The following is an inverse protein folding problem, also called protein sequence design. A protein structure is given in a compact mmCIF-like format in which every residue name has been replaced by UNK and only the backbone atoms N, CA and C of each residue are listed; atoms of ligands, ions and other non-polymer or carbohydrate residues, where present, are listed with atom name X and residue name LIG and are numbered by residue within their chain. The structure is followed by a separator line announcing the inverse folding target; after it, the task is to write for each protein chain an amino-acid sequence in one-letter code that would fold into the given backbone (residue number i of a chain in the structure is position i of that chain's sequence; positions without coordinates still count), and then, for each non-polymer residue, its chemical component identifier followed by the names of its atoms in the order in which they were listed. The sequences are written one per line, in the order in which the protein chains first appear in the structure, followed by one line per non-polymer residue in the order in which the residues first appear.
data_IF_252906496183
#
_entry.id   IF_252906496183
#
_cell.length_a   1.000
_cell.length_b   1.000
_cell.length_c   1.000
_cell.angle_alpha   90.00
_cell.angle_beta   90.00
_cell.angle_gamma   90.00
#
_symmetry.space_group_name_H-M   'P 1'
#
loop_
_entity.id
_entity.type
_entity.pdbx_description
1 polymer ?
#
# COMPACT_ATOMS: atom_id res chain seq x y z
N UNK A 1 4.49 -30.06 -37.77
CA UNK A 1 3.10 -29.85 -36.77
C UNK A 1 2.84 -30.63 -35.90
N UNK A 2 2.24 -30.54 -34.91
CA UNK A 2 2.40 -31.53 -33.56
C UNK A 2 2.59 -30.49 -32.14
N UNK A 3 1.53 -29.63 -31.69
CA UNK A 3 0.35 -30.08 -30.92
C UNK A 3 0.50 -31.16 -30.23
N UNK A 4 0.28 -30.74 -29.08
CA UNK A 4 -0.01 -31.52 -27.70
C UNK A 4 -0.17 -30.53 -26.87
N UNK A 5 -1.99 -31.14 -26.70
CA UNK A 5 -2.90 -30.76 -25.59
C UNK A 5 -2.68 -31.07 -24.49
N UNK A 6 -2.98 -29.74 -23.25
CA UNK A 6 -2.99 -30.46 -21.71
C UNK A 6 -4.08 -31.10 -21.23
N UNK A 7 -3.65 -32.44 -20.96
CA UNK A 7 -4.54 -33.56 -20.78
C UNK A 7 -5.14 -32.73 -18.87
N UNK A 8 -5.66 -32.23 -17.81
CA UNK A 8 -5.94 -32.78 -16.62
C UNK A 8 -5.85 -33.92 -16.16
N UNK A 9 -4.84 -34.09 -15.23
CA UNK A 9 -5.25 -35.53 -14.24
C UNK A 9 -5.91 -34.86 -13.15
N UNK A 10 -6.43 -35.06 -12.71
CA UNK A 10 -7.34 -35.37 -10.92
C UNK A 10 -6.52 -36.52 -10.53
N UNK A 11 -5.55 -36.59 -9.09
CA UNK A 11 -5.77 -38.03 -8.10
C UNK A 11 -5.34 -39.69 -8.55
N UNK A 12 -4.35 -39.86 -8.13
CA UNK A 12 -3.50 -41.07 -8.27
C UNK A 12 -2.95 -41.90 -7.48
N UNK A 13 -2.94 -42.07 -6.44
CA UNK A 13 -1.09 -42.66 -5.55
C UNK A 13 -0.73 -43.55 -6.48
N UNK A 14 0.38 -43.72 -6.51
CA UNK A 14 1.23 -44.52 -6.83
C UNK A 14 2.08 -44.84 -6.04
N UNK A 15 2.07 -46.25 -5.42
CA UNK A 15 3.02 -46.60 -4.58
C UNK A 15 3.51 -47.39 -5.24
N UNK A 16 5.84 -47.39 -4.81
CA UNK A 16 6.55 -47.83 -5.44
C UNK A 16 7.09 -48.58 -3.94
N UNK A 17 7.16 -49.62 -4.22
CA UNK A 17 7.88 -50.94 -3.18
C UNK A 17 9.32 -50.65 -3.43
N UNK A 18 10.56 -50.17 -2.80
CA UNK A 18 12.01 -50.67 -3.12
C UNK A 18 12.34 -50.44 -2.08
N UNK A 19 12.94 -51.86 -1.68
CA UNK A 19 13.84 -52.31 -0.60
C UNK A 19 14.74 -51.82 -0.62
N UNK A 20 15.60 -50.99 0.66
CA UNK A 20 17.19 -51.04 1.33
C UNK A 20 18.36 -49.95 0.66
N UNK A 21 19.03 -49.70 2.03
CA UNK A 21 20.08 -49.43 1.66
C UNK A 21 20.61 -48.16 2.11
N UNK A 22 20.58 -47.48 3.67
CA UNK A 22 21.15 -46.39 4.55
C UNK A 22 21.87 -45.03 3.79
N UNK A 23 20.92 -44.32 3.85
CA UNK A 23 20.87 -42.73 4.27
C UNK A 23 19.68 -42.08 4.59
N UNK A 24 19.77 -41.51 5.86
CA UNK A 24 19.03 -40.33 6.48
C UNK A 24 19.29 -39.04 5.38
N UNK A 25 18.25 -39.26 3.94
CA UNK A 25 18.37 -38.19 3.65
C UNK A 25 17.27 -37.63 4.24
N UNK A 26 16.71 -36.91 5.17
CA UNK A 26 15.63 -35.69 5.45
C UNK A 26 14.84 -35.10 4.23
N UNK A 27 13.79 -35.79 4.31
CA UNK A 27 12.86 -35.73 2.86
C UNK A 27 12.49 -34.27 2.84
N UNK A 28 12.72 -33.31 1.77
CA UNK A 28 12.32 -31.95 1.84
C UNK A 28 10.93 -32.42 1.48
N UNK A 29 10.37 -31.22 2.28
CA UNK A 29 9.23 -30.80 2.43
C UNK A 29 8.91 -30.26 0.96
N UNK A 30 7.31 -30.51 0.21
CA UNK A 30 7.08 -30.48 -0.89
C UNK A 30 7.41 -28.85 -1.97
N UNK A 31 7.63 -28.64 -2.38
CA UNK A 31 8.09 -27.44 -3.13
C UNK A 31 7.04 -26.67 -2.87
N UNK A 32 6.59 -25.83 -2.23
CA UNK A 32 5.49 -24.64 -2.22
C UNK A 32 6.32 -23.38 -2.71
N UNK A 33 5.66 -23.21 -3.53
CA UNK A 33 5.77 -21.86 -4.61
C UNK A 33 5.90 -20.86 -3.99
N UNK A 34 7.37 -20.24 -3.53
CA UNK A 34 7.41 -19.63 -2.25
C UNK A 34 6.82 -18.22 -2.69
N UNK A 35 7.29 -17.77 -4.03
CA UNK A 35 6.98 -16.77 -4.58
C UNK A 35 6.38 -16.98 -6.16
N UNK A 36 4.52 -16.90 -5.98
CA UNK A 36 3.99 -17.38 -7.27
C UNK A 36 4.17 -16.19 -8.45
N UNK A 37 4.06 -15.10 -7.55
CA UNK A 37 3.95 -14.08 -8.83
C UNK A 37 4.97 -13.71 -9.45
N UNK A 38 6.51 -14.14 -8.27
CA UNK A 38 8.09 -13.89 -9.39
C UNK A 38 7.79 -15.33 -9.97
N UNK A 39 7.58 -16.59 -10.25
CA UNK A 39 7.19 -17.76 -11.05
C UNK A 39 6.59 -17.49 -12.08
N UNK A 40 5.52 -16.82 -12.21
CA UNK A 40 4.78 -16.47 -13.26
C UNK A 40 5.05 -15.26 -14.30
N UNK A 41 5.70 -14.20 -13.01
CA UNK A 41 6.38 -13.47 -13.93
C UNK A 41 7.99 -13.55 -14.63
N UNK A 42 8.88 -14.49 -13.80
CA UNK A 42 10.10 -15.25 -14.77
C UNK A 42 9.69 -15.48 -15.56
N UNK A 43 8.81 -16.70 -15.83
CA UNK A 43 8.55 -17.73 -16.70
C UNK A 43 8.37 -16.70 -17.59
N UNK A 44 7.12 -15.84 -17.48
CA UNK A 44 7.08 -14.71 -19.18
C UNK A 44 7.58 -13.86 -19.00
N UNK A 45 8.92 -13.42 -18.61
CA UNK A 45 9.82 -12.80 -19.51
C UNK A 45 11.06 -13.41 -19.66
N UNK A 46 11.27 -14.52 -19.45
CA UNK A 46 12.36 -15.58 -20.19
C UNK A 46 13.19 -16.02 -18.77
N UNK A 47 13.14 -15.88 -17.59
CA UNK A 47 13.72 -15.92 -16.65
C UNK A 47 13.80 -17.12 -15.72
N UNK A 48 14.78 -17.65 -15.67
CA UNK A 48 14.82 -18.98 -14.44
C UNK A 48 15.11 -19.10 -13.45
N UNK A 49 13.83 -20.10 -13.23
CA UNK A 49 13.34 -20.61 -11.26
C UNK A 49 14.53 -20.89 -10.53
N UNK A 50 15.86 -21.15 -10.89
CA UNK A 50 16.92 -22.21 -9.97
C UNK A 50 18.13 -20.85 -9.68
N UNK A 51 17.52 -20.14 -9.32
CA UNK A 51 18.53 -19.00 -8.41
C UNK A 51 18.53 -18.91 -7.16
N UNK A 52 19.77 -18.43 -6.50
CA UNK A 52 19.94 -18.40 -5.29
C UNK A 52 18.99 -17.43 -4.27
N UNK A 53 18.55 -17.71 -3.18
CA UNK A 53 17.61 -16.44 -2.14
C UNK A 53 18.17 -15.19 -2.80
N UNK A 54 19.35 -15.29 -2.32
CA UNK A 54 20.47 -14.15 -2.57
C UNK A 54 20.68 -13.32 -3.71
N UNK A 55 20.19 -13.82 -4.81
CA UNK A 55 19.97 -12.90 -6.02
C UNK A 55 18.36 -13.02 -6.26
N UNK A 56 17.52 -13.32 -5.66
CA UNK A 56 16.31 -12.47 -5.54
C UNK A 56 16.19 -11.19 -6.12
N UNK A 57 16.52 -10.27 -5.50
CA UNK A 57 16.25 -8.57 -5.64
C UNK A 57 16.81 -8.27 -6.69
N UNK A 58 18.00 -9.13 -7.04
CA UNK A 58 18.60 -8.36 -8.69
C UNK A 58 17.59 -8.70 -9.92
N UNK A 59 17.27 -10.30 -9.38
CA UNK A 59 16.03 -10.71 -10.46
C UNK A 59 14.41 -9.78 -10.71
N UNK A 60 14.11 -9.79 -9.22
CA UNK A 60 13.15 -8.76 -8.87
C UNK A 60 13.45 -7.52 -9.67
N UNK A 61 14.23 -6.71 -10.10
CA UNK A 61 14.57 -5.43 -10.30
C UNK A 61 15.22 -5.93 -11.97
N UNK A 62 15.22 -6.66 -12.77
CA UNK A 62 15.36 -7.32 -13.90
C UNK A 62 13.97 -7.30 -14.54
N UNK A 63 12.92 -7.95 -13.62
CA UNK A 63 11.91 -8.59 -14.29
C UNK A 63 10.87 -7.00 -14.36
N UNK A 64 10.98 -6.07 -13.14
CA UNK A 64 10.71 -4.76 -13.59
C UNK A 64 11.00 -4.00 -14.35
N UNK A 65 12.81 -3.75 -14.71
CA UNK A 65 13.03 -3.44 -15.59
C UNK A 65 12.23 -3.78 -17.13
N UNK A 66 12.28 -5.06 -17.41
CA UNK A 66 11.34 -5.88 -18.29
C UNK A 66 9.98 -5.02 -18.40
N UNK A 67 9.26 -5.30 -17.40
CA UNK A 67 7.90 -4.34 -17.33
C UNK A 67 8.10 -3.34 -17.70
N UNK A 68 8.81 -2.22 -17.54
CA UNK A 68 8.75 -1.05 -17.64
C UNK A 68 9.36 -0.56 -18.96
N UNK A 69 10.18 -1.54 -20.25
CA UNK A 69 10.93 -1.14 -21.04
C UNK A 69 9.61 -1.38 -22.02
N UNK A 70 8.76 -2.29 -21.56
CA UNK A 70 7.57 -3.15 -22.30
C UNK A 70 6.34 -1.58 -22.48
N UNK A 71 6.31 -1.60 -21.22
CA UNK A 71 5.41 0.02 -20.98
C UNK A 71 5.81 1.23 -22.15
N UNK A 72 7.25 1.28 -21.96
CA UNK A 72 7.68 2.34 -22.98
C UNK A 72 7.24 2.06 -24.55
N UNK A 73 7.38 0.89 -25.23
CA UNK A 73 7.77 0.69 -26.06
C UNK A 73 6.04 0.28 -26.53
N UNK A 74 5.01 -0.09 -25.38
CA UNK A 74 3.65 0.36 -25.87
C UNK A 74 3.00 1.52 -25.82
N UNK A 75 3.91 2.14 -25.03
CA UNK A 75 3.27 4.10 -25.35
C UNK A 75 3.87 4.20 -26.76
N UNK A 76 4.66 3.69 -27.03
CA UNK A 76 5.35 4.29 -28.50
C UNK A 76 4.31 4.06 -29.69
N UNK A 77 3.96 2.72 -29.04
CA UNK A 77 3.12 2.57 -30.28
C UNK A 77 1.55 3.03 -30.28
N UNK A 78 1.09 3.39 -29.18
CA UNK A 78 -0.17 3.95 -28.70
C UNK A 78 0.13 5.02 -29.55
N UNK A 79 1.29 6.33 -29.56
CA UNK A 79 1.34 7.54 -29.58
C UNK A 79 1.69 7.26 -31.61
N UNK A 80 1.89 6.33 -32.11
CA UNK A 80 2.33 6.46 -33.30
C UNK A 80 1.04 6.20 -33.88
N UNK A 81 -0.07 4.93 -33.91
CA UNK A 81 -1.13 4.76 -33.59
C UNK A 81 -1.95 6.39 -33.53
N UNK A 82 -2.22 6.78 -32.68
CA UNK A 82 -2.92 8.27 -32.69
C UNK A 82 -2.29 9.18 -33.51
N UNK A 83 -0.89 9.67 -34.18
CA UNK A 83 -0.40 10.31 -35.06
C UNK A 83 -0.87 10.01 -36.58
N UNK A 84 -1.31 8.78 -36.49
CA UNK A 84 -1.38 7.78 -38.04
C UNK A 84 -2.87 8.16 -37.79
N UNK A 85 -3.88 8.05 -36.76
CA UNK A 85 -5.36 8.48 -36.80
C UNK A 85 -5.13 9.90 -37.47
N UNK A 86 -4.73 10.79 -37.24
CA UNK A 86 -4.45 12.31 -37.54
C UNK A 86 -4.64 12.62 -38.76
N UNK A 87 -3.83 11.64 -39.50
CA UNK A 87 -3.66 11.70 -41.13
C UNK A 87 -4.00 10.67 -42.13
N UNK A 88 -5.40 9.70 -41.44
CA UNK A 88 -6.11 8.64 -41.81
C UNK A 88 -7.35 9.50 -42.29
N UNK A 89 -7.73 9.37 -43.56
CA UNK A 89 -9.10 9.71 -44.26
C UNK A 89 -9.45 8.49 -44.74
N UNK A 90 -9.31 7.33 -45.08
CA UNK A 90 -10.25 6.35 -45.00
C UNK A 90 -10.78 5.71 -44.19
N UNK A 91 -12.22 5.13 -44.06
CA UNK A 91 -12.66 4.16 -43.36
C UNK A 91 -11.93 3.19 -42.51
N UNK A 92 -11.65 2.34 -43.40
CA UNK A 92 -10.95 0.79 -43.27
C UNK A 92 -9.47 1.55 -42.01
N UNK A 93 -8.76 2.24 -42.65
CA UNK A 93 -7.10 2.73 -42.22
C UNK A 93 -7.40 2.91 -40.14
N UNK A 94 -8.84 4.24 -40.48
CA UNK A 94 -9.51 4.81 -39.21
C UNK A 94 -9.75 3.35 -37.94
N UNK A 95 -10.67 2.73 -38.74
CA UNK A 95 -10.85 1.22 -37.97
C UNK A 95 -10.04 -0.06 -37.42
N UNK A 96 -8.79 0.13 -38.65
CA UNK A 96 -7.58 -0.56 -38.11
C UNK A 96 -6.57 0.02 -36.98
N UNK A 97 -6.77 1.79 -36.81
CA UNK A 97 -6.41 2.44 -35.80
C UNK A 97 -6.69 2.59 -34.89
N UNK A 98 -7.95 2.72 -34.97
CA UNK A 98 -8.97 2.49 -33.90
C UNK A 98 -8.57 1.12 -33.09
N UNK A 99 -8.49 0.14 -33.54
CA UNK A 99 -8.14 -1.39 -32.87
C UNK A 99 -6.81 -1.51 -32.16
N UNK A 100 -6.09 -0.78 -33.21
CA UNK A 100 -4.49 -0.91 -32.49
C UNK A 100 -4.52 0.26 -31.28
N UNK A 101 -5.25 1.62 -30.92
CA UNK A 101 -5.34 1.89 -29.65
C UNK A 101 -5.98 1.24 -29.09
N UNK A 102 -6.80 0.85 -29.32
CA UNK A 102 -7.59 -0.18 -28.02
C UNK A 102 -7.07 -1.18 -27.62
N UNK A 103 -6.02 -2.08 -28.39
CA UNK A 103 -5.36 -3.09 -27.87
C UNK A 103 -3.81 -2.57 -27.18
N UNK A 104 -3.75 -1.62 -27.68
CA UNK A 104 -2.27 -0.99 -26.59
C UNK A 104 -2.77 -0.29 -25.55
N UNK A 105 -4.19 -0.13 -24.98
CA UNK A 105 -5.01 0.59 -23.70
C UNK A 105 -4.90 -0.60 -23.09
N UNK A 106 -5.70 -1.86 -23.72
CA UNK A 106 -5.11 -2.85 -22.75
C UNK A 106 -4.30 -3.32 -22.23
N UNK A 107 -3.42 -3.86 -23.33
CA UNK A 107 -1.57 -4.08 -22.80
C UNK A 107 -1.22 -3.52 -22.07
N UNK A 108 -1.30 -1.78 -22.02
CA UNK A 108 -0.94 -0.94 -20.79
C UNK A 108 -1.47 -1.01 -19.41
N UNK A 109 -2.67 -1.51 -19.70
CA UNK A 109 -3.66 -1.44 -18.34
C UNK A 109 -2.84 -3.24 -17.69
N UNK A 110 -2.80 -3.97 -18.65
CA UNK A 110 -1.94 -5.51 -17.91
C UNK A 110 -0.67 -4.90 -17.26
N UNK A 111 0.08 -4.75 -17.98
CA UNK A 111 1.11 -4.42 -18.18
C UNK A 111 1.80 -3.61 -16.88
N UNK A 112 0.80 -2.44 -16.53
CA UNK A 112 0.84 -1.57 -15.16
C UNK A 112 -0.26 -2.52 -13.58
N UNK A 113 -0.92 -3.58 -14.10
CA UNK A 113 -0.80 -4.51 -13.17
C UNK A 113 0.01 -5.19 -12.39
N UNK A 114 1.23 -6.03 -13.70
CA UNK A 114 1.83 -6.91 -13.29
C UNK A 114 3.17 -5.94 -12.46
N UNK A 115 3.12 -4.97 -13.25
CA UNK A 115 4.29 -3.93 -12.67
C UNK A 115 4.09 -3.69 -10.57
N UNK A 116 2.46 -3.58 -10.95
CA UNK A 116 2.06 -3.12 -9.27
C UNK A 116 1.71 -4.53 -8.67
N UNK A 117 1.75 -5.73 -9.10
CA UNK A 117 2.09 -6.66 -8.32
C UNK A 117 3.47 -7.21 -7.96
N UNK A 118 4.07 -6.46 -8.96
CA UNK A 118 5.54 -7.18 -8.58
C UNK A 118 5.84 -6.45 -7.73
N UNK A 119 6.07 -4.67 -7.54
CA UNK A 119 5.98 -3.84 -6.65
C UNK A 119 5.29 -4.27 -5.23
N UNK A 120 4.34 -4.86 -5.14
CA UNK A 120 3.32 -5.19 -4.26
C UNK A 120 4.34 -6.41 -3.39
N UNK A 121 4.81 -7.48 -4.28
CA UNK A 121 4.88 -8.51 -3.52
C UNK A 121 6.66 -8.13 -3.14
N UNK A 122 7.45 -7.39 -3.82
CA UNK A 122 8.86 -6.63 -3.47
C UNK A 122 9.03 -6.17 -2.10
N UNK A 123 7.70 -5.32 -1.83
CA UNK A 123 7.33 -4.64 -0.49
C UNK A 123 7.09 -5.95 0.07
N UNK A 124 6.19 -6.94 0.28
CA UNK A 124 5.71 -7.79 1.01
C UNK A 124 6.82 -8.72 1.66
N UNK A 125 7.97 -9.25 0.27
CA UNK A 125 9.42 -10.26 0.59
C UNK A 125 10.05 -9.32 1.31
N UNK A 126 10.01 -8.04 1.42
CA UNK A 126 11.21 -7.09 2.21
C UNK A 126 10.68 -6.47 2.99
N UNK A 127 9.26 -6.48 3.69
CA UNK A 127 8.90 -6.41 4.85
C UNK A 127 8.99 -7.98 5.80
N UNK A 128 9.00 -9.10 4.97
CA UNK A 128 9.27 -10.31 5.69
C UNK A 128 10.54 -10.62 5.75
N UNK A 129 11.63 -10.33 5.21
CA UNK A 129 13.11 -10.55 5.32
C UNK A 129 13.41 -9.88 6.39
N UNK A 130 12.95 -8.63 6.83
CA UNK A 130 13.38 -7.91 8.00
C UNK A 130 12.93 -8.52 9.66
N UNK A 131 11.66 -9.80 9.72
CA UNK A 131 11.75 -10.35 10.59
C UNK A 131 12.48 -11.62 10.99
N UNK A 132 13.74 -12.12 9.93
CA UNK A 132 14.22 -13.51 10.06
C UNK A 132 15.45 -13.21 9.67
N UNK A 133 16.60 -12.47 9.04
CA UNK A 133 17.85 -12.17 8.94
C UNK A 133 18.04 -10.65 9.01
N UNK A 134 18.64 -10.19 9.58
CA UNK A 134 18.90 -8.64 9.72
C UNK A 134 20.29 -8.27 9.11
N UNK A 135 20.25 -8.07 7.65
CA UNK A 135 21.35 -7.28 6.83
C UNK A 135 20.90 -6.94 5.58
N UNK A 136 21.57 -5.57 5.21
CA UNK A 136 21.55 -4.80 4.21
C UNK A 136 20.67 -5.15 2.93
N UNK A 137 19.83 -3.94 2.32
CA UNK A 137 20.18 -3.71 1.38
C UNK A 137 19.46 -2.53 0.83
N UNK A 138 19.90 -1.23 1.66
CA UNK A 138 19.16 -0.33 0.83
C UNK A 138 20.48 0.98 0.30
N UNK A 139 20.13 0.63 -1.46
CA UNK A 139 20.79 1.39 -2.16
C UNK A 139 21.89 1.30 -2.89
N UNK A 140 21.89 0.89 -4.13
CA UNK A 140 22.88 1.25 -5.29
C UNK A 140 24.20 2.57 -4.79
N UNK A 141 25.08 2.49 -4.93
CA UNK A 141 26.20 3.11 -5.42
C UNK A 141 26.25 4.07 -4.90
N UNK A 142 28.10 4.11 -3.79
CA UNK A 142 29.12 4.30 -4.13
C UNK A 142 29.79 3.72 -2.71
N UNK A 143 31.10 3.31 -4.19
CA UNK A 143 32.58 3.25 -3.77
C UNK A 143 32.75 3.97 -2.59
N UNK A 144 32.79 3.89 -1.15
CA UNK A 144 34.32 3.76 -0.23
C UNK A 144 34.11 3.19 1.72
N UNK A 145 35.51 2.73 1.76
CA UNK A 145 35.32 2.43 3.11
C UNK A 145 36.01 3.16 4.44
N UNK A 146 35.07 3.43 4.73
CA UNK A 146 35.56 4.57 6.08
C UNK A 146 34.75 4.62 7.17
N UNK A 147 35.32 4.02 8.37
CA UNK A 147 34.60 4.07 9.89
C UNK A 147 34.51 5.13 10.55
N UNK A 148 33.43 5.47 11.11
CA UNK A 148 32.94 6.66 11.39
C UNK A 148 31.52 6.23 12.33
N UNK A 149 31.04 6.62 13.33
CA UNK A 149 30.30 6.20 14.19
C UNK A 149 28.73 5.82 13.79
N UNK A 150 28.46 4.58 13.98
CA UNK A 150 26.93 4.02 13.38
C UNK A 150 25.79 5.62 13.12
N UNK A 151 25.64 6.28 11.70
CA UNK A 151 24.72 6.54 11.62
C UNK A 151 23.53 5.80 11.51
N UNK A 152 22.47 5.98 12.26
CA UNK A 152 21.20 4.78 12.42
C UNK A 152 20.43 4.51 11.21
N UNK A 153 19.56 4.04 10.78
CA UNK A 153 18.75 4.09 10.16
C UNK A 153 17.93 5.33 9.87
N UNK A 154 17.35 5.46 10.56
CA UNK A 154 16.32 7.27 11.04
C UNK A 154 17.34 8.13 10.59
N UNK A 155 18.55 8.21 10.66
CA UNK A 155 19.39 9.46 9.95
C UNK A 155 19.44 9.78 8.27
N UNK A 156 19.74 8.09 7.87
CA UNK A 156 19.37 8.08 6.30
C UNK A 156 17.99 8.75 5.59
N UNK A 157 17.13 7.86 6.52
CA UNK A 157 15.32 8.47 6.51
C UNK A 157 15.56 10.33 6.35
N UNK A 158 15.58 10.40 7.51
CA UNK A 158 15.76 12.26 8.04
C UNK A 158 16.27 12.88 6.80
N UNK A 159 17.71 12.44 6.61
CA UNK A 159 18.22 13.48 5.26
C UNK A 159 17.35 13.17 3.98
N UNK A 160 16.81 12.03 3.36
CA UNK A 160 15.85 11.88 2.60
C UNK A 160 14.64 12.53 2.48
N UNK A 161 14.53 12.45 3.88
CA UNK A 161 13.20 13.62 3.69
C UNK A 161 13.25 14.95 3.69
N UNK A 162 14.29 15.54 4.34
CA UNK A 162 14.78 17.29 3.70
C UNK A 162 15.29 17.04 1.91
N UNK A 163 15.85 15.79 1.90
CA UNK A 163 16.06 16.63 0.20
C UNK A 163 14.74 16.33 -0.60
N UNK A 164 13.61 15.54 -0.32
CA UNK A 164 12.29 15.90 -0.47
C UNK A 164 11.60 17.02 -0.05
N UNK A 165 11.69 17.48 0.98
CA UNK A 165 11.45 19.19 1.35
C UNK A 165 11.97 19.90 0.18
N UNK A 166 13.26 19.84 0.17
CA UNK A 166 13.94 20.85 -0.68
C UNK A 166 13.52 20.80 -1.81
N UNK A 167 13.20 19.85 -2.18
CA UNK A 167 12.69 19.30 -4.31
C UNK A 167 11.65 19.93 -4.11
N UNK A 168 10.03 20.24 -3.06
CA UNK A 168 9.16 20.13 -3.42
C UNK A 168 8.92 21.86 -2.70
N UNK A 169 9.84 22.24 -2.39
CA UNK A 169 9.85 23.86 -1.96
C UNK A 169 10.29 24.48 -3.64
N UNK A 170 11.40 23.54 -4.42
CA UNK A 170 11.64 24.33 -5.30
C UNK A 170 10.50 24.11 -6.26
N UNK A 171 9.79 23.09 -6.50
CA UNK A 171 8.96 22.95 -7.52
C UNK A 171 7.37 24.31 -6.65
N UNK A 172 7.20 24.24 -5.77
CA UNK A 172 6.49 25.21 -5.15
C UNK A 172 7.18 26.35 -5.64
N UNK A 173 7.93 27.21 -5.61
CA UNK A 173 8.79 28.25 -6.08
C UNK A 173 8.59 28.06 -7.53
N UNK A 174 9.17 27.48 -8.12
CA UNK A 174 8.84 27.51 -9.60
C UNK A 174 7.50 27.75 -9.85
N UNK A 175 6.50 27.03 -9.02
CA UNK A 175 5.09 27.42 -10.03
C UNK A 175 4.25 29.02 -9.07
N UNK A 176 5.12 29.20 -8.61
CA UNK A 176 4.72 30.66 -7.73
C UNK A 176 5.91 31.74 -9.03
N UNK A 177 6.80 31.39 -9.52
CA UNK A 177 7.50 32.01 -10.23
C UNK A 177 6.45 31.93 -11.64
N UNK A 178 5.94 30.99 -11.90
CA UNK A 178 5.25 30.69 -13.29
C UNK A 178 3.54 31.89 -12.84
N UNK A 179 3.33 31.60 -12.15
CA UNK A 179 1.93 32.38 -11.51
C UNK A 179 2.13 34.12 -12.14
N UNK A 180 3.24 34.12 -11.66
CA UNK A 180 3.59 35.49 -11.08
C UNK A 180 3.61 36.19 -13.05
N UNK A 181 4.88 35.26 -13.71
CA UNK A 181 5.05 35.74 -14.77
C UNK A 181 3.94 35.66 -15.66
N UNK A 182 3.09 34.90 -15.81
CA UNK A 182 1.86 34.90 -16.80
C UNK A 182 0.45 35.88 -15.87
N UNK A 183 0.35 36.24 -15.13
CA UNK A 183 -0.10 37.18 -14.27
C UNK A 183 0.40 38.44 -14.67
N UNK A 184 1.45 38.50 -14.85
CA UNK A 184 2.17 40.35 -15.17
C UNK A 184 2.24 40.21 -16.75
N UNK A 185 1.46 39.47 -18.04
CA UNK A 185 1.89 39.06 -19.61
C UNK A 185 0.39 39.65 -19.40
N UNK A 186 0.07 40.41 -20.35
CA UNK A 186 -1.26 40.73 -20.82
C UNK A 186 -1.88 40.18 -22.19
N UNK A 187 -3.14 39.48 -21.84
CA UNK A 187 -3.98 39.18 -21.84
C UNK A 187 -3.96 37.86 -22.55
N UNK A 188 -4.64 36.73 -22.11
CA UNK A 188 -5.69 35.57 -21.99
C UNK A 188 -5.13 34.54 -22.86
N UNK A 189 -4.05 34.40 -23.07
CA UNK A 189 -4.10 32.86 -24.07
C UNK A 189 -3.19 31.44 -23.30
N UNK A 190 -2.77 32.02 -21.49
CA UNK A 190 -2.35 31.03 -20.77
C UNK A 190 -3.09 30.61 -19.53
N UNK A 191 -4.52 30.66 -19.73
CA UNK A 191 -5.42 30.63 -18.91
C UNK A 191 -6.00 28.90 -18.49
N UNK A 192 -5.24 28.05 -19.27
CA UNK A 192 -4.93 26.52 -18.78
C UNK A 192 -3.65 26.93 -18.29
N UNK A 193 -2.06 26.95 -18.64
CA UNK A 193 -1.06 27.08 -18.12
C UNK A 193 -1.06 27.63 -16.50
N UNK A 194 -2.09 29.32 -16.29
CA UNK A 194 -2.52 28.89 -14.84
C UNK A 194 -2.97 28.69 -14.10
N UNK A 195 -4.06 28.14 -14.58
CA UNK A 195 -4.63 26.73 -14.01
C UNK A 195 -3.85 25.83 -13.15
N UNK A 196 -2.98 25.44 -14.23
CA UNK A 196 -1.77 23.81 -14.18
C UNK A 196 -1.16 24.62 -12.86
N UNK A 197 -0.43 25.69 -12.89
CA UNK A 197 0.75 26.46 -12.11
C UNK A 197 0.00 26.53 -10.77
N UNK A 198 -1.37 27.52 -10.87
CA UNK A 198 -1.83 27.22 -9.65
C UNK A 198 -2.27 25.55 -8.95
N UNK A 199 -2.65 24.75 -9.63
CA UNK A 199 -2.73 23.31 -9.37
C UNK A 199 -1.31 22.38 -8.96
N UNK A 200 -0.64 23.04 -9.21
CA UNK A 200 1.00 22.41 -8.79
C UNK A 200 1.48 23.11 -7.37
N UNK A 201 1.43 24.64 -7.26
CA UNK A 201 1.71 25.31 -6.22
C UNK A 201 0.48 24.28 -4.98
N UNK A 202 -0.84 24.53 -5.28
CA UNK A 202 -1.63 23.83 -4.18
C UNK A 202 -1.00 21.87 -3.72
N UNK A 203 -0.56 21.22 -4.64
CA UNK A 203 -0.03 19.92 -4.42
C UNK A 203 1.28 20.26 -3.71
N UNK A 204 2.27 21.04 -4.09
CA UNK A 204 3.56 20.91 -3.76
C UNK A 204 3.02 21.75 -1.98
N UNK A 205 2.56 22.90 -1.90
CA UNK A 205 1.80 22.56 -0.60
C UNK A 205 1.68 22.03 0.26
N UNK A 206 0.83 21.15 -0.20
CA UNK A 206 0.07 19.98 0.83
C UNK A 206 1.56 18.75 1.10
N UNK A 207 2.36 18.52 -0.16
CA UNK A 207 3.60 17.87 0.00
C UNK A 207 4.50 18.24 1.18
N UNK A 208 4.68 19.78 1.34
CA UNK A 208 5.59 20.58 1.48
C UNK A 208 5.28 20.28 3.24
N UNK A 209 3.75 20.37 3.53
CA UNK A 209 2.78 20.03 5.06
C UNK A 209 3.74 18.46 5.48
N UNK A 210 2.67 17.52 4.36
CA UNK A 210 2.72 16.26 4.62
C UNK A 210 4.83 15.69 5.74
N UNK A 211 5.13 16.27 4.46
CA UNK A 211 7.33 16.34 4.93
C UNK A 211 7.63 16.66 6.21
N UNK A 212 6.99 17.79 6.17
CA UNK A 212 7.11 18.69 7.13
C UNK A 212 6.78 17.74 8.70
N UNK A 213 5.66 17.37 8.67
CA UNK A 213 4.65 16.65 9.54
C UNK A 213 5.84 15.52 9.68
N UNK A 214 6.52 14.38 8.85
CA UNK A 214 7.26 13.49 8.88
C UNK A 214 8.08 14.01 9.48
N UNK A 215 9.26 14.31 8.86
CA UNK A 215 10.06 15.00 9.71
C UNK A 215 9.90 15.23 10.96
N UNK A 216 9.20 15.80 11.41
CA UNK A 216 9.05 15.70 12.93
C UNK A 216 8.44 14.86 13.74
N UNK A 217 7.60 14.00 13.09
CA UNK A 217 7.88 12.37 13.88
C UNK A 217 8.72 11.72 13.65
N UNK A 218 9.84 11.94 12.84
CA UNK A 218 11.30 10.87 12.65
C UNK A 218 11.93 11.55 14.05
N UNK A 219 12.06 12.89 14.09
CA UNK A 219 12.68 13.82 15.06
C UNK A 219 12.53 13.36 16.53
N UNK A 220 11.11 13.33 16.38
CA UNK A 220 10.27 12.67 17.61
C UNK A 220 10.69 11.69 18.25
N UNK A 221 10.78 10.76 17.74
CA UNK A 221 10.84 9.23 17.43
C UNK A 221 12.64 9.08 18.18
N UNK A 222 13.29 10.17 17.42
CA UNK A 222 14.62 10.32 17.59
C UNK A 222 14.72 10.64 19.26
N UNK A 223 14.19 12.07 19.58
CA UNK A 223 14.68 12.13 20.80
C UNK A 223 13.96 11.50 22.36
N UNK A 224 12.83 11.10 21.70
CA UNK A 224 12.36 9.85 22.56
C UNK A 224 13.15 8.53 22.94
N UNK A 225 13.92 7.82 21.84
CA UNK A 225 15.06 6.68 21.91
C UNK A 225 16.68 7.55 22.53
N UNK A 226 16.50 8.85 22.71
CA UNK A 226 17.83 9.52 23.15
C UNK A 226 17.79 9.59 24.77
N UNK A 227 16.24 10.27 25.12
CA UNK A 227 16.00 10.62 26.06
C UNK A 227 15.93 9.34 26.76
N UNK A 228 15.77 8.14 26.50
CA UNK A 228 16.00 6.87 27.46
C UNK A 228 17.63 6.19 27.47
N UNK A 229 18.54 6.95 27.19
CA UNK A 229 19.92 6.35 27.54
C UNK A 229 20.40 7.92 28.41
N UNK A 230 20.06 8.67 28.85
CA UNK A 230 20.50 9.68 29.86
C UNK A 230 20.06 9.62 31.51
N UNK A 231 19.22 8.98 31.80
CA UNK A 231 18.80 9.00 33.19
C UNK A 231 20.25 7.45 33.90
N UNK A 232 20.83 8.28 34.28
CA UNK A 232 21.46 7.56 35.44
C UNK A 232 21.28 6.93 36.72
N UNK A 233 20.05 6.37 36.48
CA UNK A 233 19.77 5.67 37.51
C UNK A 233 19.30 4.21 37.05
N UNK A 234 19.90 3.33 36.81
CA UNK A 234 20.10 2.04 37.44
C UNK A 234 18.81 0.73 37.34
N UNK A 235 17.87 1.31 36.94
CA UNK A 235 16.62 0.75 37.06
C UNK A 235 16.05 0.36 35.52
N UNK A 236 16.36 -0.88 34.86
CA UNK A 236 15.80 -1.39 33.63
C UNK A 236 13.91 -1.51 33.43
N UNK A 237 13.40 -0.68 32.91
CA UNK A 237 11.84 -0.97 33.06
C UNK A 237 11.75 -0.83 31.53
N UNK A 238 11.10 -1.83 30.78
CA UNK A 238 10.83 -2.03 29.19
C UNK A 238 9.36 -1.38 28.96
N UNK A 239 9.51 0.17 28.98
CA UNK A 239 8.10 0.80 28.50
C UNK A 239 7.80 0.60 27.49
N UNK A 240 7.38 -0.37 26.96
CA UNK A 240 6.11 -0.59 25.40
C UNK A 240 5.32 0.80 25.44
N UNK A 241 5.03 1.68 24.75
CA UNK A 241 4.18 2.10 24.27
C UNK A 241 3.14 3.32 24.79
N UNK A 242 3.82 4.11 25.66
CA UNK A 242 2.68 5.25 26.34
C UNK A 242 2.40 5.89 25.47
N UNK A 243 0.91 6.33 25.05
CA UNK A 243 0.42 7.86 25.33
C UNK A 243 0.78 8.62 26.60
N UNK A 244 1.43 9.79 26.02
CA UNK A 244 1.89 10.68 27.24
C UNK A 244 0.73 10.19 28.71
N UNK A 245 1.95 10.44 29.77
CA UNK A 245 0.72 9.71 30.88
C UNK A 245 -0.41 10.50 31.18
N UNK A 246 -0.33 11.37 30.68
CA UNK A 246 -1.34 12.43 30.93
C UNK A 246 -2.64 11.89 30.23
N UNK A 247 -2.54 11.61 28.77
CA UNK A 247 -3.93 11.33 27.93
C UNK A 247 -4.01 9.71 28.47
N UNK A 248 -2.98 9.09 29.21
CA UNK A 248 -3.70 7.58 29.70
C UNK A 248 -4.32 7.80 30.80
N UNK A 249 -4.32 8.98 31.48
CA UNK A 249 -4.96 9.30 33.01
C UNK A 249 -6.18 9.94 32.55
N UNK A 250 -6.17 10.63 31.35
CA UNK A 250 -7.75 11.17 30.80
C UNK A 250 -8.65 9.99 30.31
N UNK A 251 -7.53 9.36 29.26
CA UNK A 251 -8.53 7.82 28.60
C UNK A 251 -8.79 7.35 29.87
N UNK A 252 -8.20 6.63 30.81
CA UNK A 252 -9.05 6.28 32.44
C UNK A 252 -9.88 7.32 33.06
N UNK A 253 -9.65 8.06 33.38
CA UNK A 253 -11.05 9.38 33.46
C UNK A 253 -11.91 9.55 33.44
N UNK A 254 -12.12 9.12 31.62
CA UNK A 254 -13.43 8.81 30.33
C UNK A 254 -13.96 7.64 30.92
N UNK A 255 -13.26 6.61 30.61
CA UNK A 255 -13.64 5.51 30.83
C UNK A 255 -14.37 4.95 32.09
N UNK A 256 -14.03 5.94 33.51
CA UNK A 256 -14.36 5.66 34.74
C UNK A 256 -15.66 6.19 34.83
N UNK A 257 -15.99 7.54 33.91
CA UNK A 257 -16.98 8.43 34.30
C UNK A 257 -18.06 7.43 33.25
N UNK A 258 -17.67 6.82 32.39
CA UNK A 258 -18.81 6.10 31.11
C UNK A 258 -19.40 4.89 32.19
N UNK A 259 -18.09 4.39 32.81
CA UNK A 259 -18.72 3.35 33.81
C UNK A 259 -19.20 3.45 35.00
N UNK A 260 -19.54 4.45 35.93
CA UNK A 260 -20.26 5.50 36.69
C UNK A 260 -21.64 5.35 35.95
N UNK A 261 -21.50 6.01 34.67
CA UNK A 261 -22.93 6.40 34.42
C UNK A 261 -23.44 4.96 33.79
N UNK A 262 -22.98 4.42 33.73
CA UNK A 262 -23.54 2.94 33.36
C UNK A 262 -23.85 2.17 34.07
N UNK A 263 -23.73 2.01 35.23
CA UNK A 263 -23.76 1.26 36.71
C UNK A 263 -24.99 2.42 37.50
N UNK A 264 -24.84 3.52 37.29
CA UNK A 264 -25.80 4.28 37.67
C UNK A 264 -27.31 4.09 36.97
N UNK A 265 -26.94 3.90 35.71
CA UNK A 265 -27.92 3.81 34.82
C UNK A 265 -28.92 2.43 35.14
N UNK A 266 -27.94 1.52 35.21
CA UNK A 266 -28.72 -0.10 35.46
C UNK A 266 -29.01 0.33 37.32
N UNK A 267 -28.56 0.83 38.37
CA UNK A 267 -29.15 0.95 39.51
C UNK A 267 -30.24 1.67 39.17
N UNK A 268 -30.51 2.40 38.00
CA UNK A 268 -31.73 3.53 38.30
C UNK A 268 -32.82 2.67 37.73
N UNK A 269 -32.64 1.72 36.22
CA UNK A 269 -33.64 0.32 36.14
C UNK A 269 -34.03 -0.35 37.17
N UNK A 270 -32.83 -1.18 38.02
CA UNK A 270 -33.13 -1.81 38.91
C UNK A 270 -34.43 -1.33 39.86
N UNK A 271 -34.28 0.09 40.15
CA UNK A 271 -35.30 0.83 41.10
C UNK A 271 -36.69 1.02 40.92
N UNK A 272 -36.70 1.42 38.97
CA UNK A 272 -37.55 0.87 38.73
C UNK A 272 -38.72 0.12 38.74
N UNK A 273 -38.25 -0.96 38.10
CA UNK A 273 -38.39 -2.24 38.07
C UNK A 273 -38.76 -2.55 39.58
N UNK A 274 -38.17 -2.52 40.78
CA UNK A 274 -38.29 -2.96 42.02
C UNK A 274 -39.74 -1.87 42.61
N UNK A 275 -39.95 -0.70 41.99
CA UNK A 275 -40.88 0.35 42.47
C UNK A 275 -41.96 -0.27 41.58
N UNK A 276 -41.86 -0.83 40.51
CA UNK A 276 -42.77 -1.49 39.17
C UNK A 276 -43.46 -2.26 39.74
N UNK A 277 -43.69 -2.89 40.91
CA UNK A 277 -43.62 -4.38 41.41
C UNK A 277 -45.48 -4.35 41.19
N UNK A 278 -46.25 -3.60 40.83
CA UNK A 278 -47.80 -3.34 39.75
C UNK A 278 -47.61 -3.61 38.94
N UNK A 279 -48.06 -4.84 38.22
CA UNK A 279 -48.53 -4.96 36.65
C UNK A 279 -48.96 -3.79 35.79
N UNK A 280 -48.92 -2.96 35.54
CA UNK A 280 -49.17 -1.42 34.55
C UNK A 280 -49.96 -2.51 33.66
N UNK A 281 -51.25 -2.64 33.47
CA UNK A 281 -52.29 -3.48 32.33
C UNK A 281 -52.81 -2.53 31.81
N UNK A 282 -52.02 -1.18 31.62
CA UNK A 282 -52.37 -0.59 30.40
C UNK A 282 -51.97 -0.64 29.02
N UNK A 283 -50.61 -1.42 29.13
CA UNK A 283 -50.13 -1.59 27.93
C UNK A 283 -50.77 -2.48 27.28
N UNK A 284 -51.96 -3.46 27.84
CA UNK A 284 -52.75 -4.63 26.84
C UNK A 284 -53.97 -4.47 26.32
N UNK A 285 -53.74 -2.81 26.07
CA UNK A 285 -55.66 -2.44 25.81
C UNK A 285 -55.64 -1.72 24.17
N UNK A 286 -54.33 -1.97 23.75
CA UNK A 286 -53.84 -1.03 21.85
C UNK A 286 -54.16 -2.60 21.38
N UNK A 287 -55.17 -3.28 21.44
CA UNK A 287 -54.98 -4.01 19.82
C UNK A 287 -55.82 -3.53 19.04
N UNK A 288 -55.84 -3.76 18.01
CA UNK A 288 -56.60 -3.18 17.20
C UNK A 288 -57.69 -3.96 16.57
N UNK A 289 -59.25 -3.90 17.09
CA UNK A 289 -60.20 -5.04 16.83
C UNK A 289 -60.13 -5.40 15.39
N UNK A 290 -60.16 -6.39 14.97
CA UNK A 290 -60.58 -7.09 13.61
C UNK A 290 -61.77 -6.99 13.33
N UNK A 291 -62.24 -6.88 11.78
CA UNK A 291 -63.65 -6.54 11.71
C UNK A 291 -64.01 -7.39 11.27
N UNK A 292 -65.33 -7.40 11.80
CA UNK A 292 -66.40 -8.68 11.82
C UNK A 292 -66.83 -9.00 10.07
N UNK A 293 -66.54 -10.18 9.40
CA UNK A 293 -67.58 -11.03 8.76
C UNK A 293 -68.08 -10.35 7.68
N UNK A 294 -68.02 -9.94 6.36
CA UNK A 294 -68.69 -10.06 5.24
C UNK A 294 -69.55 -11.06 5.23
N UNK A 295 -70.85 -10.53 4.99
CA UNK A 295 -72.16 -11.29 5.15
C UNK A 295 -72.58 -10.56 3.70
N UNK A 296 -72.87 -11.63 2.49
CA UNK A 296 -73.40 -11.46 1.42
C UNK A 296 -74.98 -11.30 1.66
N UNK A 297 -75.01 -10.65 0.95
CA UNK A 297 -76.72 -9.71 0.29
C UNK A 297 -76.63 -8.46 -0.16
#
# INVERSE_FOLDING_TARGET
MSGTSIKTQRRGTVCINGVHGGAIVQQEEGDYIKHPVLYELSHKYGFTDNLPESALPNRLEEIKEAIRREIRKELKIKEGAEKLREVATDRRSLSDVASIVKKSNSKLAELKSELHELESQILLTQGNTVSNNGQDLLSTSSLTPQSGPESTGNDKLLQSLKKQLNIEMKVKNGAENMIQSISSGHHGRDKKLLAEAQQMLADSKAKIEFLRLRIIKVNQNKDQMQKTITDENGEIRPQRFETPLEDRIEELRHRLRIEAAVVDGAKNVIRTLQNNKVPDKKALHELPKYPKSLTLR
#
